data_IF_941738980418
#
_entry.id   IF_941738980418
#
_cell.length_a   1.000
_cell.length_b   1.000
_cell.length_c   1.000
_cell.angle_alpha   90.00
_cell.angle_beta   90.00
_cell.angle_gamma   90.00
#
_symmetry.space_group_name_H-M   'P 1'
#
loop_
_entity.id
_entity.type
_entity.pdbx_description
1 polymer ?
#
# COMPACT_ATOMS: atom_id res chain seq x y z
N UNK A 1 7.55 -19.21 -2.51
CA UNK A 1 6.59 -19.29 -3.54
C UNK A 1 6.83 -20.27 -4.77
N UNK A 2 5.64 -20.74 -5.20
CA UNK A 2 5.81 -21.46 -6.20
C UNK A 2 5.56 -20.84 -7.58
N UNK A 3 6.41 -21.77 -8.46
CA UNK A 3 5.86 -20.96 -10.26
C UNK A 3 4.74 -21.32 -10.35
N UNK A 4 4.14 -22.50 -9.55
CA UNK A 4 2.88 -22.60 -10.29
C UNK A 4 1.45 -21.88 -10.05
N UNK A 5 0.43 -21.41 -10.88
CA UNK A 5 -0.43 -20.98 -10.90
C UNK A 5 -1.26 -21.45 -9.72
N UNK A 6 -2.61 -19.91 -9.12
CA UNK A 6 -2.85 -20.36 -8.00
C UNK A 6 -3.72 -21.45 -7.83
N UNK A 7 -4.09 -21.80 -6.66
CA UNK A 7 -5.49 -22.94 -6.88
C UNK A 7 -6.35 -22.43 -5.91
N UNK A 8 -7.77 -22.74 -5.54
CA UNK A 8 -8.21 -22.55 -3.90
C UNK A 8 -8.42 -22.77 -2.96
N UNK A 9 -6.96 -24.06 -2.82
CA UNK A 9 -6.07 -24.47 -2.18
C UNK A 9 -4.70 -23.76 -1.70
N UNK A 10 -4.24 -22.84 -2.73
CA UNK A 10 -3.38 -22.47 -2.62
C UNK A 10 -2.91 -21.20 -1.75
N UNK A 11 -3.85 -21.51 -0.35
CA UNK A 11 -3.56 -20.34 0.64
C UNK A 11 -2.24 -20.29 1.34
N UNK A 12 -2.03 -18.99 1.49
CA UNK A 12 -0.44 -18.94 2.69
C UNK A 12 -1.04 -17.62 3.66
N UNK A 13 -1.07 -18.05 4.63
CA UNK A 13 -0.97 -16.78 5.70
C UNK A 13 0.13 -17.23 6.50
N UNK A 14 0.17 -15.61 6.33
CA UNK A 14 1.54 -14.77 7.24
C UNK A 14 1.54 -14.58 8.45
N UNK A 15 -0.15 -14.23 8.68
CA UNK A 15 -0.49 -13.50 10.20
C UNK A 15 -1.48 -14.45 10.34
N UNK A 16 -2.26 -14.28 11.93
CA UNK A 16 -3.33 -14.74 12.29
C UNK A 16 -3.61 -14.35 13.55
N UNK A 17 -4.81 -13.49 14.10
CA UNK A 17 -5.22 -13.34 15.50
C UNK A 17 -6.69 -13.05 15.59
N UNK A 18 -7.40 -12.96 16.42
CA UNK A 18 -8.87 -12.12 17.08
C UNK A 18 -9.24 -11.64 15.99
N UNK A 19 -8.50 -10.70 15.49
CA UNK A 19 -8.94 -9.27 15.00
C UNK A 19 -8.37 -9.23 13.51
N UNK A 20 -7.30 -9.89 13.30
CA UNK A 20 -7.07 -9.88 11.52
C UNK A 20 -6.27 -11.10 11.30
N UNK A 21 -6.12 -11.54 10.15
CA UNK A 21 -5.44 -12.26 8.96
C UNK A 21 -4.81 -11.69 7.83
N UNK A 22 -3.84 -11.86 7.80
CA UNK A 22 -3.03 -11.30 6.55
C UNK A 22 -2.39 -12.37 5.94
N UNK A 23 -2.52 -12.57 4.75
CA UNK A 23 -2.30 -13.62 3.69
C UNK A 23 -1.07 -13.27 2.70
N UNK A 24 -0.37 -14.04 1.89
CA UNK A 24 0.66 -14.07 1.08
C UNK A 24 -0.14 -14.07 -0.33
N UNK A 25 -0.91 -13.18 -0.90
CA UNK A 25 -1.33 -13.09 -1.81
C UNK A 25 -0.45 -13.40 -2.69
N UNK A 26 -1.38 -14.57 -3.89
CA UNK A 26 -0.47 -15.39 -5.05
C UNK A 26 -0.31 -14.12 -6.10
N UNK A 27 0.20 -13.92 -6.47
CA UNK A 27 0.34 -13.68 -8.54
C UNK A 27 -0.82 -13.76 -9.05
N UNK A 28 -1.50 -12.82 -10.05
CA UNK A 28 -2.56 -12.81 -10.98
C UNK A 28 -3.37 -13.52 -9.99
N UNK A 29 -4.34 -12.99 -8.90
CA UNK A 29 -5.56 -13.09 -8.52
C UNK A 29 -6.13 -12.19 -7.87
N UNK A 30 -7.45 -12.40 -8.05
CA UNK A 30 -8.17 -10.86 -7.91
C UNK A 30 -8.21 -11.10 -6.23
N UNK A 31 -8.36 -9.96 -5.39
CA UNK A 31 -9.01 -9.91 -4.39
C UNK A 31 -10.06 -10.75 -4.03
N UNK A 32 -11.14 -9.74 -4.90
CA UNK A 32 -12.76 -10.54 -5.48
C UNK A 32 -13.08 -10.21 -6.22
N UNK A 33 -14.55 -11.06 -6.87
CA UNK A 33 -15.03 -10.56 -7.58
C UNK A 33 -16.68 -10.57 -7.54
N UNK A 34 -17.05 -9.99 -8.68
CA UNK A 34 -19.31 -10.34 -8.97
C UNK A 34 -19.20 -10.83 -10.02
N UNK A 35 -18.08 -11.75 -10.74
CA UNK A 35 -18.42 -12.62 -12.02
C UNK A 35 -18.55 -13.96 -11.17
N UNK A 36 -19.41 -14.26 -11.92
CA UNK A 36 -19.56 -15.64 -10.86
C UNK A 36 -19.09 -16.84 -11.68
N UNK A 37 -18.12 -16.60 -12.95
CA UNK A 37 -17.13 -17.44 -13.56
C UNK A 37 -15.95 -17.50 -12.52
N UNK A 38 -15.71 -16.09 -12.12
CA UNK A 38 -14.53 -15.86 -11.16
C UNK A 38 -14.29 -17.10 -10.12
N UNK A 39 -13.36 -18.30 -10.64
CA UNK A 39 -13.51 -19.11 -9.05
C UNK A 39 -12.27 -19.34 -8.64
N UNK A 40 -11.32 -18.20 -8.64
CA UNK A 40 -10.05 -17.95 -8.14
C UNK A 40 -9.53 -16.60 -7.98
N UNK A 41 -9.91 -16.58 -6.50
CA UNK A 41 -10.24 -15.62 -5.58
C UNK A 41 -9.43 -15.09 -4.29
N UNK A 42 -9.15 -14.56 -3.78
CA UNK A 42 -8.65 -14.38 -2.38
C UNK A 42 -9.50 -14.28 -1.63
N UNK A 43 -10.60 -14.16 -1.81
CA UNK A 43 -11.86 -13.84 -0.70
C UNK A 43 -12.29 -15.31 -1.09
N UNK A 44 -12.23 -16.47 -2.21
CA UNK A 44 -13.02 -17.79 -2.41
C UNK A 44 -11.97 -18.63 -1.80
N UNK A 45 -10.42 -18.51 -1.68
CA UNK A 45 -9.49 -19.14 -0.85
C UNK A 45 -9.87 -19.23 0.55
N UNK A 46 -10.03 -17.76 1.33
CA UNK A 46 -10.16 -17.80 2.26
C UNK A 46 -11.62 -17.98 2.92
N UNK A 47 -12.53 -18.36 2.17
CA UNK A 47 -13.64 -19.14 2.27
C UNK A 47 -13.65 -20.77 2.57
N UNK A 48 -12.93 -21.22 1.62
CA UNK A 48 -12.47 -22.46 1.54
C UNK A 48 -11.83 -22.87 2.82
N UNK A 49 -10.74 -22.35 3.02
CA UNK A 49 -9.81 -22.81 4.38
C UNK A 49 -10.73 -22.28 5.54
N UNK A 50 -11.33 -21.15 5.72
CA UNK A 50 -11.54 -20.37 6.73
C UNK A 50 -13.06 -20.13 6.66
N UNK A 51 -13.88 -20.97 6.58
CA UNK A 51 -15.64 -20.89 6.57
C UNK A 51 -16.24 -20.18 7.69
N UNK A 52 -15.59 -20.11 8.93
CA UNK A 52 -15.89 -19.91 10.35
C UNK A 52 -15.53 -18.55 10.51
N UNK A 53 -14.73 -17.92 9.29
CA UNK A 53 -14.25 -16.22 9.97
C UNK A 53 -15.31 -15.51 8.89
N UNK A 54 -15.89 -15.89 7.98
CA UNK A 54 -16.89 -15.41 7.27
C UNK A 54 -18.00 -14.13 7.41
N UNK A 55 -17.78 -13.48 7.46
CA UNK A 55 -19.09 -12.36 8.09
C UNK A 55 -20.51 -12.16 7.17
N UNK A 56 -21.34 -12.68 7.79
CA UNK A 56 -22.51 -12.70 6.88
C UNK A 56 -23.31 -11.46 6.64
N UNK A 57 -22.74 -10.50 7.42
CA UNK A 57 -23.20 -9.18 6.85
C UNK A 57 -22.25 -8.33 6.13
N UNK A 58 -21.60 -8.99 5.62
CA UNK A 58 -20.59 -8.37 4.64
C UNK A 58 -21.20 -9.14 3.40
N UNK A 59 -21.37 -8.18 2.07
CA UNK A 59 -21.06 -8.78 0.58
C UNK A 59 -20.61 -9.86 0.13
N UNK A 60 -18.68 -9.68 0.46
CA UNK A 60 -17.80 -10.97 0.48
C UNK A 60 -17.92 -11.68 1.29
N UNK A 61 -18.13 -11.71 2.24
CA UNK A 61 -17.88 -12.67 3.97
C UNK A 61 -16.56 -11.77 4.20
N UNK A 62 -15.73 -11.03 3.93
CA UNK A 62 -14.58 -10.51 4.43
C UNK A 62 -14.28 -8.75 3.85
N UNK A 63 -13.40 -8.39 5.38
CA UNK A 63 -13.11 -7.13 5.71
C UNK A 63 -11.95 -6.80 5.00
N UNK A 64 -11.89 -6.89 4.04
CA UNK A 64 -10.49 -6.21 3.02
C UNK A 64 -9.53 -4.68 3.60
N UNK A 65 -8.74 -4.61 3.89
CA UNK A 65 -8.32 -3.43 4.74
C UNK A 65 -7.91 -2.42 4.12
N UNK A 66 -7.17 -3.37 3.30
CA UNK A 66 -6.55 -2.46 1.86
C UNK A 66 -6.50 -3.41 0.44
N UNK A 67 -6.08 -2.68 -0.65
CA UNK A 67 -5.77 -3.73 -2.15
C UNK A 67 -4.65 -3.54 -2.43
N UNK A 68 -4.24 -4.59 -3.65
CA UNK A 68 -3.62 -5.23 -4.55
C UNK A 68 -3.93 -5.23 -5.53
N UNK A 69 -2.82 -5.06 -6.74
CA UNK A 69 -3.14 -5.25 -8.21
C UNK A 69 -3.83 -6.48 -8.27
N UNK A 70 -4.33 -6.74 -9.30
CA UNK A 70 -4.51 -8.68 -9.62
C UNK A 70 -2.87 -9.35 -9.94
N UNK A 71 -1.95 -8.57 -10.10
CA UNK A 71 -0.78 -9.29 -10.91
C UNK A 71 0.20 -8.99 -9.81
N UNK A 72 -0.07 -8.00 -8.26
CA UNK A 72 0.82 -8.26 -7.43
C UNK A 72 0.60 -8.84 -6.50
N UNK A 73 1.13 -9.71 -5.87
CA UNK A 73 1.40 -11.00 -4.64
C UNK A 73 2.19 -10.16 -3.41
N UNK A 74 1.27 -10.75 -2.21
CA UNK A 74 2.26 -10.67 -1.30
C UNK A 74 0.97 -10.03 0.01
N UNK A 75 1.84 -9.52 1.06
CA UNK A 75 1.38 -9.18 2.23
C UNK A 75 -0.13 -8.59 1.75
N UNK A 76 -1.25 -9.51 2.29
CA UNK A 76 -3.14 -8.68 1.92
C UNK A 76 -3.54 -8.84 3.16
N UNK A 77 -3.94 -7.65 4.20
CA UNK A 77 -4.47 -8.13 5.75
C UNK A 77 -6.30 -7.57 5.20
N UNK A 78 -6.60 -8.68 6.14
CA UNK A 78 -8.07 -8.96 6.20
C UNK A 78 -8.43 -8.63 7.62
N UNK A 79 -9.02 -7.55 8.24
CA UNK A 79 -10.08 -7.81 9.51
C UNK A 79 -11.02 -8.87 9.62
N UNK A 80 -11.15 -9.21 10.62
CA UNK A 80 -12.28 -10.34 10.86
C UNK A 80 -13.32 -10.12 11.65
N UNK A 81 -13.11 -8.36 11.91
CA UNK A 81 -14.56 -8.03 12.77
C UNK A 81 -15.00 -6.34 12.36
N UNK A 82 -15.92 -5.71 12.42
CA UNK A 82 -15.97 -4.64 12.12
C UNK A 82 -15.37 -3.78 13.08
N UNK A 83 -14.58 -3.93 14.25
CA UNK A 83 -14.16 -2.87 15.01
C UNK A 83 -12.68 -2.72 14.40
N UNK A 84 -11.97 -4.12 14.07
CA UNK A 84 -10.38 -4.47 13.57
C UNK A 84 -10.71 -3.60 11.92
N UNK A 85 -11.66 -3.82 11.67
CA UNK A 85 -11.99 -3.26 10.17
C UNK A 85 -11.84 -1.61 10.38
N UNK A 86 -12.52 -0.94 11.44
CA UNK A 86 -12.36 0.56 12.09
C UNK A 86 -11.02 1.00 12.18
N UNK A 87 -10.36 0.37 13.12
CA UNK A 87 -9.05 0.47 13.74
C UNK A 87 -8.41 0.84 12.22
N UNK A 88 -8.06 -0.18 11.35
CA UNK A 88 -7.15 -0.53 10.35
C UNK A 88 -7.73 0.46 9.37
N UNK A 89 -8.78 0.96 9.34
CA UNK A 89 -9.05 1.79 8.20
C UNK A 89 -8.53 3.23 8.68
N UNK A 90 -8.41 3.30 10.10
CA UNK A 90 -8.44 4.64 10.21
C UNK A 90 -6.74 5.04 10.13
N UNK A 91 -5.49 3.92 10.25
CA UNK A 91 -4.11 4.05 10.15
C UNK A 91 -3.46 4.07 8.64
N UNK A 92 -4.85 3.52 7.45
CA UNK A 92 -4.60 3.76 6.20
C UNK A 92 -4.85 5.35 5.78
N UNK A 93 -6.13 6.00 6.03
CA UNK A 93 -6.68 7.46 6.03
C UNK A 93 -5.93 8.04 6.48
N UNK A 94 -5.14 8.01 7.91
CA UNK A 94 -4.06 8.82 8.25
C UNK A 94 -2.35 8.40 7.70
N UNK A 95 -2.66 7.71 6.70
CA UNK A 95 -1.27 7.84 6.07
C UNK A 95 -0.19 6.90 7.32
N UNK A 96 -0.31 6.16 8.15
CA UNK A 96 0.40 6.03 9.28
C UNK A 96 0.81 4.50 8.72
N UNK A 97 0.23 3.75 8.41
CA UNK A 97 1.07 2.84 7.56
C UNK A 97 2.61 2.58 6.68
N UNK A 98 3.17 1.61 7.50
CA UNK A 98 4.43 1.37 6.06
C UNK A 98 4.54 0.39 5.37
N UNK A 99 4.62 0.67 4.20
CA UNK A 99 4.55 -0.47 3.73
C UNK A 99 5.75 -0.54 2.32
N UNK A 100 6.40 -1.47 2.35
CA UNK A 100 7.92 -2.04 1.15
C UNK A 100 7.43 -3.06 0.69
N UNK A 101 7.93 -2.66 -0.90
CA UNK A 101 7.20 -4.13 -1.83
C UNK A 101 8.91 -4.17 -2.59
N UNK A 102 9.05 -5.72 -2.90
CA UNK A 102 10.05 -5.74 -3.88
C UNK A 102 10.01 -5.67 -5.13
N UNK A 103 11.15 -5.56 -6.05
CA UNK A 103 10.47 -5.53 -7.59
C UNK A 103 12.21 -5.68 -8.30
N UNK A 104 11.92 -6.52 -9.57
CA UNK A 104 12.39 -6.44 -10.55
C UNK A 104 12.33 -5.28 -11.56
N UNK A 105 12.98 -4.42 -11.77
CA UNK A 105 13.17 -3.73 -13.04
C UNK A 105 14.25 -3.83 -13.59
N UNK A 106 13.84 -3.40 -15.01
CA UNK A 106 14.37 -3.44 -16.50
C UNK A 106 15.40 -2.24 -16.46
N UNK A 107 16.45 -2.93 -17.01
CA UNK A 107 18.03 -2.16 -16.63
C UNK A 107 18.65 -1.67 -15.46
N UNK A 108 19.70 -0.97 -15.57
CA UNK A 108 20.70 -0.76 -14.19
C UNK A 108 20.07 0.55 -13.53
N UNK A 109 19.07 0.83 -12.94
CA UNK A 109 18.97 1.94 -12.00
C UNK A 109 20.54 2.89 -10.91
N UNK A 110 20.84 3.25 -11.89
CA UNK A 110 22.50 4.25 -11.53
C UNK A 110 21.72 4.91 -10.11
N UNK A 111 20.77 5.62 -9.87
CA UNK A 111 21.32 6.20 -8.08
C UNK A 111 20.04 5.39 -6.94
N UNK A 112 21.14 4.71 -6.30
CA UNK A 112 21.32 3.53 -5.01
C UNK A 112 19.76 4.17 -4.04
N UNK A 113 19.35 5.10 -4.42
CA UNK A 113 18.13 5.94 -3.58
C UNK A 113 17.59 7.01 -4.21
N UNK A 114 16.49 6.85 -4.95
CA UNK A 114 15.69 7.70 -5.34
C UNK A 114 14.52 7.75 -4.52
N UNK A 115 14.19 9.37 -4.53
CA UNK A 115 12.64 9.59 -4.45
C UNK A 115 12.00 9.94 -5.79
N UNK A 116 10.76 9.30 -5.83
CA UNK A 116 9.87 9.64 -7.50
C UNK A 116 8.15 10.09 -6.68
N UNK A 117 8.41 11.30 -7.08
CA UNK A 117 7.63 12.42 -6.43
C UNK A 117 6.76 13.07 -7.81
N UNK A 118 6.40 12.08 -9.14
CA UNK A 118 5.54 12.31 -9.87
C UNK A 118 4.28 12.38 -9.28
N UNK A 119 3.13 13.40 -10.14
CA UNK A 119 1.67 12.99 -9.88
C UNK A 119 1.10 11.88 -10.39
N UNK A 120 -0.03 11.38 -10.03
CA UNK A 120 -0.58 10.34 -10.87
C UNK A 120 -2.07 10.22 -11.33
N UNK A 121 -2.33 10.63 -12.70
CA UNK A 121 -3.50 10.62 -12.84
C UNK A 121 -4.06 9.83 -13.76
N UNK A 122 -5.15 9.62 -14.01
CA UNK A 122 -6.17 8.71 -14.91
C UNK A 122 -5.71 8.93 -16.09
N UNK A 123 -5.25 7.75 -17.64
CA UNK A 123 -5.14 8.43 -18.83
C UNK A 123 -6.40 7.95 -19.46
N UNK A 124 -6.75 9.30 -20.63
CA UNK A 124 -8.12 9.62 -21.02
C UNK A 124 -7.62 9.01 -22.70
N UNK A 125 -6.82 9.00 -23.25
CA UNK A 125 -6.50 8.10 -24.61
C UNK A 125 -6.80 7.03 -24.40
N UNK A 126 -7.61 7.12 -25.92
CA UNK A 126 -8.13 5.90 -26.10
C UNK A 126 -6.91 4.50 -26.37
N UNK A 127 -7.80 3.59 -25.51
CA UNK A 127 -6.96 1.96 -25.77
C UNK A 127 -6.57 2.19 -24.35
N UNK A 128 -6.15 3.42 -23.62
CA UNK A 128 -5.06 3.58 -22.62
C UNK A 128 -5.94 3.79 -21.27
N UNK A 129 -7.50 3.53 -21.36
CA UNK A 129 -8.00 4.62 -20.07
C UNK A 129 -7.76 2.98 -18.92
N UNK A 130 -7.77 1.89 -18.91
CA UNK A 130 -7.34 1.12 -18.04
C UNK A 130 -5.68 1.39 -17.43
N UNK A 131 -5.15 2.26 -17.82
CA UNK A 131 -4.14 2.83 -17.67
C UNK A 131 -3.92 3.94 -16.67
N UNK A 132 -2.76 4.17 -15.82
CA UNK A 132 -2.74 5.23 -15.10
C UNK A 132 -1.35 5.78 -15.72
N UNK A 133 -1.42 7.22 -15.07
CA UNK A 133 -0.33 7.84 -16.24
C UNK A 133 0.14 9.25 -15.20
N UNK A 134 1.57 9.64 -15.84
CA UNK A 134 1.92 11.01 -14.63
C UNK A 134 1.82 11.93 -15.31
N UNK A 135 1.72 13.35 -13.79
CA UNK A 135 1.37 14.50 -14.51
C UNK A 135 2.73 14.82 -15.79
N UNK A 136 1.83 15.74 -16.77
CA UNK A 136 2.84 16.03 -18.19
C UNK A 136 2.69 15.33 -19.02
N UNK A 137 1.98 14.29 -19.18
CA UNK A 137 1.95 12.74 -20.41
C UNK A 137 0.90 13.43 -20.98
N UNK A 138 -0.01 13.43 -22.35
CA UNK A 138 -0.73 13.26 -23.22
C UNK A 138 -1.90 12.56 -22.30
N UNK A 139 -3.03 13.17 -22.23
CA UNK A 139 -4.37 12.85 -21.61
C UNK A 139 -4.42 11.86 -19.80
N UNK A 140 -3.28 12.80 -19.53
CA UNK A 140 -3.14 13.29 -17.98
C UNK A 140 -3.93 14.14 -17.08
N UNK A 141 -5.18 12.96 -16.89
CA UNK A 141 -6.60 13.43 -16.04
C UNK A 141 -6.37 13.75 -14.26
N UNK A 142 -6.56 14.82 -13.75
CA UNK A 142 -6.92 14.63 -12.47
C UNK A 142 -5.22 14.19 -11.63
N UNK A 143 -4.58 14.66 -12.09
CA UNK A 143 -3.30 13.97 -11.13
C UNK A 143 -3.47 14.45 -9.87
N UNK A 144 -2.81 13.02 -8.56
CA UNK A 144 -2.65 13.65 -7.62
C UNK A 144 -1.56 13.18 -6.88
N UNK A 145 -0.98 14.15 -5.97
CA UNK A 145 -0.01 13.73 -5.66
C UNK A 145 0.98 12.74 -5.26
N UNK A 146 1.63 11.74 -5.49
CA UNK A 146 2.57 10.42 -5.32
C UNK A 146 3.53 10.88 -4.84
N UNK A 147 4.13 9.92 -3.95
CA UNK A 147 5.64 10.15 -3.38
C UNK A 147 5.88 8.00 -3.33
N UNK A 148 7.23 8.30 -3.95
CA UNK A 148 7.57 7.06 -3.33
C UNK A 148 8.99 6.76 -3.37
N UNK A 149 9.55 6.01 -2.65
CA UNK A 149 11.23 6.08 -2.12
C UNK A 149 11.24 4.41 -2.76
N UNK A 150 12.27 4.69 -3.72
CA UNK A 150 13.32 3.17 -4.41
C UNK A 150 14.27 3.46 -3.68
N UNK A 151 14.93 2.39 -3.41
CA UNK A 151 16.22 1.93 -2.96
C UNK A 151 16.83 0.51 -3.76
N UNK A 152 17.71 0.67 -4.53
CA UNK A 152 19.02 -0.39 -4.78
C UNK A 152 19.06 -1.50 -4.12
N UNK A 153 18.80 -2.77 -4.50
CA UNK A 153 19.47 -4.22 -3.65
C UNK A 153 20.19 -4.48 -3.98
N UNK A 154 20.48 -5.13 -5.71
CA UNK A 154 21.09 -5.83 -6.23
C UNK A 154 20.93 -5.27 -7.28
N UNK A 155 22.01 -5.36 -8.56
CA UNK A 155 22.18 -5.73 -9.56
C UNK A 155 22.15 -6.96 -10.32
N UNK A 156 21.35 -7.81 -11.36
CA UNK A 156 21.85 -8.48 -12.17
C UNK A 156 21.19 -9.07 -13.58
N UNK A 157 21.05 -10.25 -13.56
CA UNK A 157 20.33 -10.37 -15.11
C UNK A 157 18.99 -11.00 -14.92
N UNK A 158 17.84 -10.98 -15.77
CA UNK A 158 16.60 -11.65 -15.89
C UNK A 158 16.68 -12.26 -17.09
N UNK A 159 16.71 -13.36 -17.32
CA UNK A 159 16.51 -13.87 -19.10
C UNK A 159 17.01 -13.46 -20.01
N UNK A 160 18.78 -13.31 -19.50
CA UNK A 160 19.59 -12.51 -19.73
C UNK A 160 19.84 -10.66 -20.19
N UNK A 161 18.96 -10.11 -19.72
CA UNK A 161 18.41 -9.01 -19.73
C UNK A 161 18.82 -7.92 -18.21
N UNK A 162 19.90 -6.76 -18.68
CA UNK A 162 20.27 -6.43 -17.41
C UNK A 162 18.76 -5.82 -16.54
N UNK A 163 18.80 -6.51 -15.01
CA UNK A 163 17.31 -5.92 -14.26
C UNK A 163 18.32 -5.42 -13.17
N UNK A 164 17.33 -4.64 -12.44
CA UNK A 164 17.51 -4.15 -10.91
C UNK A 164 16.43 -4.92 -10.09
N UNK A 165 17.04 -5.37 -8.64
CA UNK A 165 16.29 -5.61 -7.32
C UNK A 165 16.10 -4.47 -6.68
N UNK A 166 15.20 -3.97 -5.94
CA UNK A 166 14.85 -2.41 -5.53
C UNK A 166 13.51 -3.32 -4.22
N UNK A 167 13.69 -2.44 -3.22
CA UNK A 167 12.95 -1.78 -2.55
C UNK A 167 12.06 -0.71 -2.87
N UNK A 168 10.95 -1.13 -2.57
CA UNK A 168 9.60 0.26 -3.51
C UNK A 168 8.94 0.66 -1.87
N UNK A 169 8.62 1.77 -1.46
CA UNK A 169 8.34 2.48 -0.12
C UNK A 169 7.17 3.21 -0.71
N UNK A 170 5.93 2.94 -0.73
CA UNK A 170 4.78 4.26 -1.41
C UNK A 170 4.59 4.65 0.13
N UNK A 171 4.94 6.16 0.13
CA UNK A 171 4.53 7.08 0.95
C UNK A 171 2.81 7.45 0.97
N UNK A 172 2.00 7.50 -0.46
CA UNK A 172 1.38 7.65 -0.98
C UNK A 172 0.21 5.93 -1.53
N UNK A 173 -0.50 5.68 -1.83
CA UNK A 173 -1.38 4.99 -2.58
C UNK A 173 -2.27 5.76 -3.85
N UNK A 174 -1.70 5.35 -4.46
CA UNK A 174 -2.41 6.07 -6.14
C UNK A 174 -2.45 4.15 -6.84
N UNK A 175 -4.04 3.83 -7.59
CA UNK A 175 -3.66 3.13 -8.49
C UNK A 175 -2.50 3.08 -9.48
N UNK A 176 -1.73 1.77 -9.29
CA UNK A 176 -0.70 1.10 -10.34
C UNK A 176 0.25 2.18 -9.87
N UNK A 177 0.50 3.11 -8.71
CA UNK A 177 1.31 4.07 -8.55
C UNK A 177 2.70 3.76 -8.61
N UNK A 178 2.85 2.49 -8.35
CA UNK A 178 5.04 1.65 -8.54
C UNK A 178 5.36 1.46 -9.84
N UNK A 179 4.06 1.03 -10.56
CA UNK A 179 4.26 0.83 -11.91
C UNK A 179 4.34 1.83 -12.71
N UNK A 180 3.69 2.52 -12.28
CA UNK A 180 3.54 3.86 -13.04
C UNK A 180 5.18 5.06 -13.06
N UNK A 181 5.79 5.08 -11.58
CA UNK A 181 6.10 5.39 -11.41
C UNK A 181 8.23 4.60 -11.71
N UNK A 182 8.03 3.38 -12.01
CA UNK A 182 8.80 2.78 -12.41
C UNK A 182 9.26 3.00 -13.79
N UNK A 183 8.03 2.66 -14.68
CA UNK A 183 8.21 2.83 -15.74
C UNK A 183 8.22 4.44 -16.63
N UNK A 184 7.78 5.45 -15.96
CA UNK A 184 8.40 7.20 -15.77
C UNK A 184 9.80 7.08 -15.49
N UNK A 185 10.78 6.38 -15.05
CA UNK A 185 11.84 6.88 -15.08
C UNK A 185 13.00 5.91 -15.81
N UNK A 186 11.67 5.17 -16.71
CA UNK A 186 12.97 4.02 -17.94
C UNK A 186 12.94 2.69 -17.26
N UNK A 187 12.48 2.33 -16.34
CA UNK A 187 12.82 1.28 -15.62
C UNK A 187 11.38 0.20 -15.15
N UNK A 188 10.73 0.02 -16.13
CA UNK A 188 9.27 -0.78 -16.15
C UNK A 188 9.68 -1.71 -15.12
N UNK A 189 8.76 -2.33 -14.60
CA UNK A 189 8.59 -3.62 -13.40
C UNK A 189 8.80 -4.81 -14.73
N UNK A 190 9.96 -5.71 -14.39
CA UNK A 190 9.71 -7.06 -14.99
C UNK A 190 8.25 -7.87 -15.09
N UNK A 191 8.29 -8.09 -16.37
CA UNK A 191 6.57 -8.53 -16.71
C UNK A 191 5.21 -8.07 -16.43
N UNK A 192 5.70 -6.43 -16.65
CA UNK A 192 4.58 -5.72 -16.55
C UNK A 192 4.31 -5.37 -17.49
N UNK A 193 3.34 -6.48 -18.41
CA UNK A 193 2.56 -6.11 -19.32
C UNK A 193 1.82 -4.96 -19.88
N UNK A 194 1.08 -4.10 -19.00
CA UNK A 194 0.41 -2.75 -18.93
C UNK A 194 1.97 -1.80 -19.36
N UNK A 195 2.47 -1.68 -18.58
CA UNK A 195 3.07 -0.24 -18.78
C UNK A 195 4.80 -0.24 -19.38
N UNK A 196 4.77 -1.72 -19.98
CA UNK A 196 5.61 -1.82 -20.97
C UNK A 196 5.54 -2.06 -22.44
N UNK A 197 3.90 -1.23 -22.28
CA UNK A 197 3.05 -1.43 -23.53
C UNK A 197 3.21 -2.79 -24.21
N UNK A 198 2.99 -3.71 -24.09
CA UNK A 198 2.74 -5.11 -24.19
C UNK A 198 4.55 -5.78 -24.47
N UNK A 199 5.44 -5.15 -24.08
CA UNK A 199 6.87 -5.66 -24.50
C UNK A 199 7.52 -6.59 -23.93
N UNK A 200 6.80 -6.79 -22.50
CA UNK A 200 7.44 -7.40 -21.77
C UNK A 200 6.51 -8.73 -20.78
N UNK A 201 6.11 -9.95 -21.83
CA UNK A 201 5.08 -10.90 -22.02
C UNK A 201 5.80 -12.17 -21.72
N UNK A 202 6.91 -12.02 -21.79
CA UNK A 202 7.80 -13.62 -21.99
C UNK A 202 8.26 -14.42 -20.30
N UNK A 203 8.33 -13.17 -18.65
CA UNK A 203 7.91 -13.10 -17.65
C UNK A 203 6.63 -13.97 -17.24
N UNK A 204 6.99 -15.29 -16.28
CA UNK A 204 6.02 -16.02 -15.86
C UNK A 204 4.38 -15.32 -15.32
N UNK A 205 5.40 -13.94 -15.00
CA UNK A 205 4.37 -13.06 -13.85
C UNK A 205 4.96 -11.77 -13.87
N UNK A 206 4.25 -10.82 -13.04
CA UNK A 206 4.86 -9.23 -12.72
C UNK A 206 5.38 -9.10 -11.82
N UNK A 207 6.88 -8.93 -11.48
CA UNK A 207 7.52 -8.89 -10.67
C UNK A 207 7.83 -8.06 -9.44
N UNK A 208 6.48 -7.78 -8.97
CA UNK A 208 5.95 -7.03 -8.05
C UNK A 208 5.53 -7.75 -6.77
N UNK A 209 5.99 -7.56 -6.03
CA UNK A 209 5.46 -8.30 -4.32
C UNK A 209 5.48 -7.02 -3.14
N UNK A 210 4.36 -7.11 -2.36
CA UNK A 210 4.24 -6.57 -1.54
C UNK A 210 4.98 -7.04 -0.01
N UNK A 211 6.06 -6.92 0.28
CA UNK A 211 7.06 -7.67 0.87
C UNK A 211 6.71 -7.10 2.38
N UNK A 212 7.15 -5.92 2.96
CA UNK A 212 6.35 -5.40 4.59
C UNK A 212 5.35 -4.84 4.17
N UNK A 213 4.57 -5.04 5.67
CA UNK A 213 3.24 -4.02 5.97
C UNK A 213 3.37 -4.18 7.41
N UNK A 214 3.53 -2.62 7.42
CA UNK A 214 3.17 -2.62 9.64
C UNK A 214 2.10 -1.57 9.45
N UNK A 215 1.16 -2.12 10.07
CA UNK A 215 0.00 -1.45 10.45
C UNK A 215 0.25 -1.15 12.22
N UNK A 216 0.53 0.05 12.41
CA UNK A 216 0.72 0.67 14.06
C UNK A 216 -0.43 0.63 14.59
N UNK A 217 -0.92 -0.60 15.26
CA UNK A 217 -2.98 -0.99 15.66
C UNK A 217 -2.21 -0.91 17.13
N UNK A 218 -3.47 -0.27 18.09
CA UNK A 218 -3.19 -0.72 19.74
C UNK A 218 -4.09 -1.53 19.82
N UNK A 219 -3.14 -2.29 21.24
CA UNK A 219 -2.88 -2.03 22.06
C UNK A 219 -0.83 -2.45 21.14
N UNK A 220 -0.89 -3.46 20.32
CA UNK A 220 -0.14 -4.73 19.61
C UNK A 220 -0.02 -4.01 17.97
N UNK A 221 0.95 -3.78 17.31
CA UNK A 221 0.86 -3.44 16.16
C UNK A 221 1.18 -4.79 15.33
N UNK A 222 0.79 -4.56 14.00
CA UNK A 222 0.76 -5.54 13.41
C UNK A 222 1.78 -5.34 12.07
N UNK A 223 2.74 -6.68 12.47
CA UNK A 223 4.10 -5.93 11.23
C UNK A 223 4.18 -7.34 10.97
N UNK A 224 4.53 -7.30 10.12
CA UNK A 224 4.43 -8.73 9.08
C UNK A 224 5.23 -8.55 7.22
N UNK A 225 6.12 -9.76 7.64
CA UNK A 225 7.01 -9.53 6.42
C UNK A 225 6.62 -11.19 5.38
N UNK A 226 6.33 -11.28 4.18
CA UNK A 226 6.05 -12.40 3.18
C UNK A 226 7.76 -12.43 2.96
N UNK A 227 7.52 -14.03 2.10
CA UNK A 227 9.15 -14.20 1.81
C UNK A 227 9.44 -13.89 0.69
N UNK A 228 10.71 -13.54 0.71
CA UNK A 228 11.09 -13.11 -1.04
C UNK A 228 11.03 -13.87 -2.29
N UNK A 229 10.54 -13.33 -3.33
CA UNK A 229 10.06 -14.31 -4.03
C UNK A 229 11.18 -14.24 -5.17
N UNK A 230 11.99 -13.34 -5.60
CA UNK A 230 12.68 -12.94 -6.28
C UNK A 230 14.32 -13.16 -5.48
N UNK A 231 14.30 -14.39 -5.73
CA UNK A 231 16.06 -15.43 -5.42
C UNK A 231 16.19 -16.52 -6.53
N UNK A 232 17.33 -17.20 -7.01
CA UNK A 232 17.64 -17.82 -7.96
C UNK A 232 16.80 -19.01 -7.66
N UNK A 233 16.80 -19.44 -6.59
CA UNK A 233 16.17 -20.70 -6.04
C UNK A 233 14.30 -21.09 -6.41
N UNK A 234 13.73 -19.87 -6.35
CA UNK A 234 12.62 -19.82 -6.89
C UNK A 234 12.53 -19.58 -8.49
N UNK A 235 13.45 -18.52 -8.55
CA UNK A 235 13.04 -18.42 -10.13
C UNK A 235 14.51 -18.20 -10.94
N UNK A 236 15.32 -19.14 -11.30
CA UNK A 236 16.87 -19.53 -11.76
C UNK A 236 16.73 -18.64 -13.39
N UNK A 237 15.40 -17.78 -13.84
CA UNK A 237 16.22 -16.47 -14.55
C UNK A 237 16.64 -15.52 -14.03
N UNK A 238 15.62 -15.03 -12.72
CA UNK A 238 16.89 -14.03 -11.95
C UNK A 238 18.49 -14.27 -11.55
N UNK A 239 19.65 -13.37 -11.61
CA UNK A 239 20.81 -14.37 -11.82
C UNK A 239 21.57 -12.69 -11.21
N UNK A 240 21.87 -13.01 -9.59
CA UNK A 240 22.56 -11.30 -9.33
C UNK A 240 23.62 -11.46 -9.38
N UNK A 241 24.46 -10.40 -9.71
CA UNK A 241 25.59 -10.20 -10.03
C UNK A 241 26.63 -9.65 -8.99
N UNK A 242 25.80 -8.21 -8.49
CA UNK A 242 26.18 -7.41 -7.18
C UNK A 242 25.08 -6.56 -6.12
N UNK A 243 25.33 -7.40 -4.93
CA UNK A 243 24.62 -6.34 -4.28
C UNK A 243 25.38 -5.50 -3.47
N UNK A 244 24.52 -4.33 -3.20
CA UNK A 244 24.95 -3.39 -2.49
C UNK A 244 24.21 -2.86 -1.18
N UNK A 245 23.31 -3.82 -0.72
CA UNK A 245 22.99 -3.91 0.81
C UNK A 245 21.98 -4.74 0.58
N UNK A 246 21.68 -5.65 2.20
CA UNK A 246 21.20 -6.73 2.20
C UNK A 246 19.56 -6.54 2.18
N UNK A 247 18.53 -7.06 2.63
CA UNK A 247 17.43 -6.69 2.27
C UNK A 247 16.18 -5.99 3.70
N UNK A 248 17.62 -6.92 4.66
CA UNK A 248 16.95 -6.89 6.37
C UNK A 248 17.72 -5.32 6.84
N UNK A 249 18.75 -5.17 6.59
CA UNK A 249 19.16 -3.94 7.05
C UNK A 249 18.45 -2.78 6.53
N UNK A 250 17.85 -2.94 5.00
CA UNK A 250 16.96 -1.76 4.52
C UNK A 250 15.45 -1.93 4.71
N UNK A 251 15.22 -2.80 4.96
CA UNK A 251 13.98 -3.36 5.94
C UNK A 251 13.71 -2.52 7.49
N UNK A 252 15.06 -2.38 7.75
CA UNK A 252 15.54 -1.45 9.34
C UNK A 252 15.45 -0.45 9.22
N UNK A 253 15.76 -0.02 8.41
CA UNK A 253 15.93 1.31 8.42
C UNK A 253 14.66 1.98 7.56
N UNK A 254 13.90 1.31 6.98
CA UNK A 254 12.29 2.34 6.68
C UNK A 254 11.65 1.74 7.80
N UNK A 255 11.72 1.00 8.53
CA UNK A 255 10.86 0.97 9.88
C UNK A 255 11.32 2.12 11.21
N UNK A 256 12.65 2.28 11.21
CA UNK A 256 13.21 3.26 11.78
C UNK A 256 12.57 4.75 11.63
N UNK A 257 12.89 4.84 10.32
CA UNK A 257 12.34 6.38 9.64
C UNK A 257 10.98 6.37 9.88
N UNK A 258 10.07 4.97 9.39
CA UNK A 258 8.85 5.23 10.09
C UNK A 258 8.27 5.24 11.43
N UNK A 259 9.12 4.67 12.36
CA UNK A 259 8.68 5.14 13.80
C UNK A 259 9.08 6.92 14.21
N UNK A 260 10.40 7.45 13.20
CA UNK A 260 10.46 8.95 13.87
C UNK A 260 9.48 9.38 13.03
N UNK A 261 8.82 9.48 11.92
CA UNK A 261 7.64 10.24 11.67
C UNK A 261 6.88 10.33 12.09
N UNK A 262 6.52 8.85 12.58
CA UNK A 262 5.17 8.44 13.99
C UNK A 262 5.24 9.79 15.07
N UNK A 263 6.55 9.57 15.19
CA UNK A 263 6.73 10.82 17.01
C UNK A 263 6.95 11.65 16.69
N UNK A 264 7.16 12.45 15.60
CA UNK A 264 7.07 13.51 14.76
C UNK A 264 5.76 14.47 14.84
N UNK A 265 4.79 13.19 14.63
CA UNK A 265 3.85 13.60 14.43
C UNK A 265 2.86 13.66 15.40
N UNK A 266 3.04 12.92 16.73
CA UNK A 266 2.67 13.02 17.97
C UNK A 266 2.85 14.07 18.56
N UNK A 267 4.31 14.52 18.43
CA UNK A 267 4.32 15.52 19.18
C UNK A 267 3.77 16.81 18.93
N UNK A 268 3.80 17.01 17.42
CA UNK A 268 2.98 17.91 16.18
C UNK A 268 1.09 17.95 17.09
N UNK A 269 0.84 16.80 16.92
CA UNK A 269 -0.49 16.78 17.41
C UNK A 269 -1.09 17.28 18.86
N UNK A 270 0.49 17.02 19.67
CA UNK A 270 -0.15 16.91 21.12
C UNK A 270 0.10 19.02 20.98
N UNK A 271 0.99 19.52 20.29
CA UNK A 271 1.42 20.76 20.44
C UNK A 271 0.31 21.64 20.49
N UNK A 272 -0.41 21.06 18.98
CA UNK A 272 -1.50 21.68 18.38
C UNK A 272 -2.89 21.90 19.41
N UNK A 273 -3.04 20.88 20.10
CA UNK A 273 -4.15 20.19 21.23
C UNK A 273 -3.99 21.17 22.04
N UNK A 274 -2.53 21.36 23.05
CA UNK A 274 -2.05 22.14 24.10
C UNK A 274 -2.46 23.92 23.40
N UNK A 275 -2.23 24.45 22.08
CA UNK A 275 -2.11 25.53 21.35
C UNK A 275 -4.02 25.78 21.10
N UNK A 276 -4.63 24.84 20.96
CA UNK A 276 -5.96 25.14 20.79
C UNK A 276 -6.77 24.87 22.36
N UNK A 277 -6.25 24.53 23.49
CA UNK A 277 -6.45 24.42 24.79
C UNK A 277 -6.28 26.11 25.33
N UNK A 278 -4.89 26.28 25.05
CA UNK A 278 -4.89 27.78 25.13
C UNK A 278 -5.40 28.85 24.79
N UNK A 279 -6.23 28.86 23.49
CA UNK A 279 -6.69 30.16 22.74
C UNK A 279 -8.37 29.56 23.66
N UNK A 280 -8.92 28.57 23.50
CA UNK A 280 -10.04 28.51 24.10
C UNK A 280 -10.39 28.97 25.58
N UNK A 281 -8.83 28.97 26.75
CA UNK A 281 -8.64 29.38 27.59
C UNK A 281 -8.44 30.91 27.72
N UNK A 282 -8.13 31.74 26.72
CA UNK A 282 -8.12 32.90 26.21
C UNK A 282 -9.00 33.46 25.76
N UNK A 283 -10.23 32.98 25.44
CA UNK A 283 -11.41 33.22 24.91
C UNK A 283 -12.65 32.71 26.06
N UNK A 284 -12.31 32.94 27.34
CA UNK A 284 -13.51 32.85 28.12
C UNK A 284 -14.44 34.31 27.93
N UNK A 285 -15.71 34.28 27.55
CA UNK A 285 -16.28 35.63 27.64
C UNK A 285 -16.37 36.45 28.59
N UNK A 286 -15.99 37.37 28.72
CA UNK A 286 -15.79 38.80 29.73
C UNK A 286 -16.99 38.82 30.30
N UNK A 287 -17.62 38.89 31.63
CA UNK A 287 -18.68 39.00 32.69
C UNK A 287 -19.67 40.20 31.86
N UNK A 288 -18.49 41.20 31.21
CA UNK A 288 -19.61 42.09 29.96
C UNK A 288 -20.14 41.60 28.56
N UNK A 289 -19.49 40.40 28.32
CA UNK A 289 -20.50 40.13 27.14
C UNK A 289 -21.55 39.16 27.36
N UNK A 290 -21.33 38.50 28.94
CA UNK A 290 -22.28 37.88 29.53
C UNK A 290 -23.72 38.37 30.12
N UNK A 291 -23.46 39.99 30.27
CA UNK A 291 -23.89 40.69 30.33
C UNK A 291 -25.18 41.08 29.78
N UNK A 292 -24.44 41.38 28.39
CA UNK A 292 -25.19 41.84 27.08
C UNK A 292 -25.96 40.70 26.41
N UNK A 293 -25.15 39.70 26.82
CA UNK A 293 -26.49 38.55 26.30
C UNK A 293 -27.51 37.89 27.01
N UNK A 294 -27.43 38.27 28.04
CA UNK A 294 -28.32 38.16 29.20
C UNK A 294 -29.76 39.17 29.17
N UNK A 295 -28.90 40.40 28.87
CA UNK A 295 -30.13 41.48 28.52
C UNK A 295 -30.72 41.38 27.52
N UNK A 296 -30.10 40.92 26.26
CA UNK A 296 -30.83 40.32 25.02
C UNK A 296 -31.35 39.39 25.05
N UNK A 297 -30.95 38.27 25.67
CA UNK A 297 -32.49 37.30 26.10
C UNK A 297 -33.61 37.89 27.20
N UNK A 298 -33.26 38.38 27.99
CA UNK A 298 -34.60 39.16 28.32
C UNK A 298 -35.43 39.66 27.72
N UNK A 299 -35.11 40.41 26.64
CA UNK A 299 -35.69 41.05 25.82
C UNK A 299 -36.56 40.18 25.01
N UNK A 300 -36.39 39.28 24.58
CA UNK A 300 -36.81 37.88 23.89
C UNK A 300 -38.39 37.19 24.46
N UNK A 301 -38.11 37.73 26.39
CA UNK A 301 -38.90 36.11 26.98
C UNK A 301 -40.04 37.77 27.21
N UNK A 302 -40.96 38.11 26.90
CA UNK A 302 -42.08 38.75 27.19
C UNK A 302 -43.72 38.36 27.04
N UNK A 303 -44.04 37.87 28.03
CA UNK A 303 -45.41 37.59 27.89
C UNK A 303 -46.33 36.82 27.02
#
# INVERSE_FOLDING_TARGET
>A
MSSEPASIESLRVLYQSDDYIVVDKHWDVRIDSKMWYEKQTVQLQLLHHFPHLADPSTYYGFRFCHQLDFSTSGALCVALNKAAAGRAYRCFKDRTVTKAYLSLLRGWVENETRTLDFAVGKNSMEGKTHMMCIEGTEGCENPKPSQTELIVLEYGVYDGDPVTKVLLQPLTGRTHQLRVHCSAIGHPIVGDFTYSLGADDSPYRMMLHAYLLRIPLEPQQLLVTAGDPFIPTVDPKWVPQRSLRTLEATVEAVLEHSKTKEKEREVARSEGEKRKQSKQHRTGESEEQRRVCQEWLSEWAGD
#
